data_IF_739866250251
#
_entry.id   IF_739866250251
#
_cell.length_a   1.000
_cell.length_b   1.000
_cell.length_c   1.000
_cell.angle_alpha   90.00
_cell.angle_beta   90.00
_cell.angle_gamma   90.00
#
_symmetry.space_group_name_H-M   'P 1'
#
loop_
_entity.id
_entity.type
_entity.pdbx_description
1 polymer ?
#
# COMPACT_ATOMS: atom_id res chain seq x y z
N UNK A 1 -54.38 12.16 -0.52
CA UNK A 1 -53.12 11.29 -0.69
C UNK A 1 -52.04 11.08 -1.64
N UNK A 2 -52.25 11.95 -2.70
CA UNK A 2 -50.76 12.05 -3.74
C UNK A 2 -49.56 12.50 -2.86
N UNK A 3 -49.48 13.45 -1.86
CA UNK A 3 -48.25 13.51 -1.58
C UNK A 3 -47.91 12.67 -0.53
N UNK A 4 -48.35 11.62 -0.14
CA UNK A 4 -48.02 10.48 0.59
C UNK A 4 -47.07 9.50 -0.09
N UNK A 5 -47.58 9.25 -1.35
CA UNK A 5 -46.92 8.02 -2.49
C UNK A 5 -45.97 8.89 -2.95
N UNK A 6 -45.82 10.00 -3.13
CA UNK A 6 -44.81 11.15 -3.70
C UNK A 6 -43.44 10.57 -2.11
N UNK A 7 -43.66 11.00 -1.16
CA UNK A 7 -42.67 10.58 0.17
C UNK A 7 -41.96 9.01 -0.26
N UNK A 8 -43.04 8.33 -0.19
CA UNK A 8 -42.77 6.59 -0.02
C UNK A 8 -41.51 6.63 -1.43
N UNK A 9 -42.13 7.33 -2.57
CA UNK A 9 -41.26 7.04 -3.68
C UNK A 9 -40.13 7.19 -3.97
N UNK A 10 -40.22 8.37 -3.73
CA UNK A 10 -38.40 9.04 -3.25
C UNK A 10 -37.72 8.17 -2.09
N UNK A 11 -38.37 8.22 -0.59
CA UNK A 11 -37.52 6.92 0.45
C UNK A 11 -37.01 5.33 -0.12
N UNK A 12 -37.90 4.90 -1.12
CA UNK A 12 -37.56 3.42 -1.68
C UNK A 12 -36.26 4.03 -2.95
N UNK A 13 -36.22 5.46 -3.52
CA UNK A 13 -35.13 5.17 -4.24
C UNK A 13 -34.23 5.49 -3.98
N UNK A 14 -33.78 6.35 -2.07
CA UNK A 14 -33.06 6.35 -1.72
C UNK A 14 -31.90 5.56 -1.07
N UNK A 15 -32.97 4.56 -0.93
CA UNK A 15 -32.62 2.97 -0.25
C UNK A 15 -31.47 2.26 -1.06
N UNK A 16 -31.97 2.41 -2.89
CA UNK A 16 -31.41 1.68 -3.91
C UNK A 16 -29.67 1.95 -4.14
N UNK A 17 -29.58 2.86 -3.73
CA UNK A 17 -28.21 3.92 -4.25
C UNK A 17 -27.30 3.69 -3.27
N UNK A 18 -26.72 2.68 -2.16
CA UNK A 18 -25.66 2.15 -1.82
C UNK A 18 -24.36 1.25 -2.59
N UNK A 19 -23.55 1.92 -3.01
CA UNK A 19 -22.13 1.71 -3.27
C UNK A 19 -21.75 0.23 -3.14
N UNK A 20 -22.23 -0.74 -4.21
CA UNK A 20 -21.91 -2.49 -3.26
C UNK A 20 -20.58 -1.95 -2.88
N UNK A 21 -19.54 -2.72 -2.18
CA UNK A 21 -17.87 -2.68 -2.20
C UNK A 21 -17.92 -3.70 -2.57
N UNK A 22 -17.52 -4.08 -3.85
CA UNK A 22 -17.23 -5.81 -4.17
C UNK A 22 -15.59 -5.71 -3.99
N UNK A 23 -15.53 -6.81 -2.75
CA UNK A 23 -13.91 -6.89 -2.34
C UNK A 23 -13.48 -8.09 -4.03
N UNK A 24 -12.41 -7.72 -4.54
CA UNK A 24 -11.82 -8.83 -5.23
C UNK A 24 -10.98 -8.95 -4.63
N UNK A 25 -10.83 -10.15 -5.00
CA UNK A 25 -9.32 -11.21 -3.97
C UNK A 25 -8.17 -10.65 -5.05
N UNK A 26 -7.41 -10.07 -4.79
CA UNK A 26 -6.28 -9.35 -5.55
C UNK A 26 -5.12 -10.37 -4.96
N UNK A 27 -4.06 -10.50 -5.77
CA UNK A 27 -3.08 -11.14 -5.50
C UNK A 27 -2.45 -9.99 -4.83
N UNK A 28 -2.11 -10.68 -3.39
CA UNK A 28 -1.17 -9.45 -1.79
C UNK A 28 0.24 -10.19 -2.62
N UNK A 29 1.67 -9.87 -2.73
CA UNK A 29 2.75 -10.29 -2.82
C UNK A 29 3.61 -10.80 -1.54
N UNK A 30 3.37 -11.43 -1.35
CA UNK A 30 4.75 -12.29 -0.06
C UNK A 30 5.84 -11.62 -0.17
N UNK A 31 6.32 -11.61 1.57
CA UNK A 31 7.39 -11.20 1.61
C UNK A 31 8.65 -11.80 0.88
N UNK A 32 9.40 -11.26 0.02
CA UNK A 32 10.56 -11.97 -0.41
C UNK A 32 11.55 -12.99 1.04
N UNK A 33 11.32 -14.03 1.01
CA UNK A 33 12.49 -14.68 2.01
C UNK A 33 14.10 -14.23 1.53
N UNK A 34 14.88 -12.93 0.79
CA UNK A 34 15.69 -12.54 1.21
C UNK A 34 16.64 -11.65 2.04
N UNK A 35 17.07 -12.32 2.44
CA UNK A 35 18.19 -11.22 3.42
C UNK A 35 18.73 -9.98 3.09
N UNK A 36 18.11 -8.95 3.51
CA UNK A 36 18.54 -7.54 2.98
C UNK A 36 19.67 -7.66 3.87
N UNK A 37 20.81 -6.49 3.20
CA UNK A 37 22.24 -6.75 3.55
C UNK A 37 22.00 -5.18 4.21
N UNK A 38 23.04 -4.97 5.27
CA UNK A 38 22.21 -3.75 6.97
C UNK A 38 23.31 -2.57 5.98
N UNK A 39 22.83 -1.94 6.13
CA UNK A 39 23.34 -0.48 5.67
C UNK A 39 24.66 0.08 6.63
N UNK A 40 25.71 -0.18 6.20
CA UNK A 40 26.70 0.44 7.16
C UNK A 40 26.29 1.94 7.48
N UNK A 41 26.88 2.23 9.15
CA UNK A 41 26.41 2.46 10.24
C UNK A 41 27.23 4.30 9.57
N UNK A 42 26.53 5.30 10.06
CA UNK A 42 27.51 6.68 9.90
C UNK A 42 28.43 7.05 10.19
N UNK A 43 28.14 6.17 11.64
CA UNK A 43 29.14 6.90 12.71
C UNK A 43 30.66 6.41 12.67
N UNK A 44 31.42 5.70 11.58
CA UNK A 44 32.61 5.27 10.69
C UNK A 44 33.07 6.73 10.30
N UNK A 45 34.41 6.51 10.74
CA UNK A 45 35.08 7.79 9.65
C UNK A 45 34.94 7.45 8.49
N UNK A 46 34.98 8.93 7.81
CA UNK A 46 34.36 8.94 6.30
C UNK A 46 35.18 8.38 5.41
N UNK A 47 36.25 7.98 5.38
CA UNK A 47 36.80 7.23 4.40
C UNK A 47 36.29 5.59 4.55
N UNK A 48 36.46 5.50 6.08
CA UNK A 48 35.44 3.56 5.99
C UNK A 48 34.51 3.64 5.80
N UNK A 49 33.67 4.76 5.72
CA UNK A 49 32.21 4.86 5.56
C UNK A 49 32.26 4.65 3.84
N UNK A 50 32.66 5.86 3.02
CA UNK A 50 32.32 5.37 1.84
C UNK A 50 33.44 3.79 1.31
N UNK A 51 33.74 3.19 1.51
CA UNK A 51 34.53 2.31 1.50
C UNK A 51 33.64 1.04 1.28
N UNK A 52 32.47 1.31 2.47
CA UNK A 52 31.46 0.07 3.06
C UNK A 52 30.59 0.31 1.97
N UNK A 53 30.03 1.62 1.69
CA UNK A 53 29.15 1.92 1.31
C UNK A 53 29.65 1.72 -0.22
N UNK A 54 30.00 1.70 -0.89
CA UNK A 54 30.67 1.45 -2.84
C UNK A 54 30.59 -0.28 -2.42
N UNK A 55 30.85 -0.84 -1.52
CA UNK A 55 30.72 -2.25 -1.30
C UNK A 55 29.43 -2.39 -1.20
N UNK A 56 28.98 -2.00 -0.65
CA UNK A 56 26.90 -1.99 -0.46
C UNK A 56 26.54 -1.70 -1.67
N UNK A 57 26.77 -0.88 -2.44
CA UNK A 57 26.07 -0.65 -3.48
C UNK A 57 26.24 -1.24 -4.58
N UNK A 58 27.78 -2.40 -4.64
CA UNK A 58 27.84 -3.35 -5.73
C UNK A 58 27.10 -4.48 -5.16
N UNK A 59 26.96 -4.86 -4.09
CA UNK A 59 25.77 -5.91 -3.67
C UNK A 59 24.75 -5.80 -4.06
N UNK A 60 24.08 -4.60 -3.70
CA UNK A 60 23.08 -4.29 -4.50
C UNK A 60 22.19 -4.31 -5.79
N UNK A 61 23.58 -4.28 -6.95
CA UNK A 61 23.60 -4.23 -8.21
C UNK A 61 23.35 -6.03 -8.67
N UNK A 62 23.49 -6.81 -8.09
CA UNK A 62 24.32 -8.19 -8.25
C UNK A 62 22.50 -8.67 -8.54
#
# INVERSE_FOLDING_TARGET
MFMRVLVVVLGVFCLGCTPRVVYKEVYIPTKCQIVRPARPSKDLEVLEYLRELLAYTEELEK
#
